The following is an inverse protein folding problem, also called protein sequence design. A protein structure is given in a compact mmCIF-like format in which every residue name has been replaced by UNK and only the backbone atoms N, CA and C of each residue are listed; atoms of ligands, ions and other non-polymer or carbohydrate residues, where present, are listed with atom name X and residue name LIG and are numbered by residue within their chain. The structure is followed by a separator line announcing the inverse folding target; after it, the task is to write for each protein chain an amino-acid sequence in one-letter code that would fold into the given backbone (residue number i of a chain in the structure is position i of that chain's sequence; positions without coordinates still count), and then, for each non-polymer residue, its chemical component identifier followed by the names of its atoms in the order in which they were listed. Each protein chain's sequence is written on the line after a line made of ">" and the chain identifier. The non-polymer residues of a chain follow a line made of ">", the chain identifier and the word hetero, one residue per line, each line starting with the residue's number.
data_IF_673345615648
#
_entry.id   IF_673345615648
#
_cell.length_a   1.000
_cell.length_b   1.000
_cell.length_c   1.000
_cell.angle_alpha   90.00
_cell.angle_beta   90.00
_cell.angle_gamma   90.00
#
_symmetry.space_group_name_H-M   'P 1'
#
loop_
_entity.id
_entity.type
_entity.pdbx_description
1 polymer ?
#
# COMPACT_ATOMS: atom_id res chain seq x y z
N UNK A 1 19.70 -7.04 -8.16
CA UNK A 1 17.96 -6.31 -7.52
C UNK A 1 18.30 -8.17 -6.64
N UNK A 2 17.57 -7.71 -5.37
CA UNK A 2 17.74 -8.30 -4.19
C UNK A 2 16.50 -9.44 -3.28
N UNK A 3 15.48 -8.81 -4.36
CA UNK A 3 13.96 -9.15 -4.28
C UNK A 3 13.11 -8.00 -4.77
N UNK A 4 11.55 -8.49 -4.55
CA UNK A 4 10.50 -8.15 -5.01
C UNK A 4 9.49 -7.42 -3.65
N UNK A 5 8.68 -6.27 -4.34
CA UNK A 5 7.51 -6.20 -2.69
C UNK A 5 6.63 -6.90 -3.55
N UNK A 6 5.97 -7.87 -2.31
CA UNK A 6 4.90 -8.67 -2.32
C UNK A 6 3.48 -8.03 -2.30
N UNK A 7 3.98 -7.01 -1.13
CA UNK A 7 2.42 -6.26 -0.52
C UNK A 7 2.80 -4.81 0.09
N UNK A 8 1.84 -4.06 -0.28
CA UNK A 8 2.21 -2.74 0.13
C UNK A 8 0.72 -2.43 1.50
N UNK A 9 0.51 -1.88 2.39
CA UNK A 9 -0.43 -1.80 3.14
C UNK A 9 0.07 -0.64 4.30
N UNK A 10 -1.23 0.62 3.92
CA UNK A 10 -1.40 1.64 4.42
C UNK A 10 -1.25 1.24 6.11
N UNK A 11 -1.02 1.71 7.47
CA UNK A 11 -1.35 1.49 8.44
C UNK A 11 -1.54 3.06 9.13
N UNK A 12 -1.82 3.16 10.00
CA UNK A 12 -2.11 4.61 10.91
C UNK A 12 -0.41 4.68 11.50
N UNK A 13 0.31 6.00 10.81
CA UNK A 13 1.63 6.53 10.68
C UNK A 13 2.46 5.78 10.22
N UNK A 14 2.54 4.20 9.54
CA UNK A 14 3.13 3.75 8.63
C UNK A 14 2.77 2.75 7.64
N UNK A 15 3.71 2.96 6.56
CA UNK A 15 3.81 2.37 5.27
C UNK A 15 4.83 0.94 5.54
N UNK A 16 3.94 -0.49 5.50
CA UNK A 16 4.79 -1.44 5.50
C UNK A 16 4.51 -2.00 3.82
N UNK A 17 5.24 -2.62 4.20
CA UNK A 17 5.48 -3.02 2.76
C UNK A 17 5.99 -4.94 3.32
N UNK A 18 5.67 -5.92 2.20
CA UNK A 18 6.06 -7.00 2.43
C UNK A 18 7.32 -7.36 1.17
N UNK A 19 8.46 -8.06 1.91
CA UNK A 19 9.25 -8.12 1.04
C UNK A 19 9.90 -9.62 0.43
N UNK A 20 9.74 -10.15 -0.79
CA UNK A 20 9.96 -11.65 -1.06
C UNK A 20 11.72 -11.39 -1.68
N UNK A 21 12.53 -11.90 -0.43
CA UNK A 21 13.97 -11.78 -0.52
C UNK A 21 14.24 -13.26 -2.30
N UNK A 22 14.92 -12.54 -2.64
CA UNK A 22 15.86 -13.56 -4.09
C UNK A 22 16.94 -14.61 -2.97
N UNK A 23 16.36 -16.04 -3.72
CA UNK A 23 17.28 -17.15 -3.42
C UNK A 23 18.48 -17.43 -4.74
N UNK A 24 18.83 -16.06 -5.24
CA UNK A 24 20.17 -16.85 -6.02
C UNK A 24 21.21 -15.89 -5.53
N UNK A 25 21.82 -16.59 -6.09
CA UNK A 25 23.79 -16.32 -5.72
C UNK A 25 24.26 -15.01 -5.06
N UNK A 26 23.83 -14.28 -6.71
CA UNK A 26 24.11 -12.88 -6.59
C UNK A 26 23.36 -11.52 -4.88
N UNK A 27 22.16 -12.14 -5.15
CA UNK A 27 21.54 -11.79 -3.63
C UNK A 27 22.10 -11.70 -2.78
N UNK A 28 22.92 -13.24 -2.03
CA UNK A 28 22.82 -13.78 -1.41
C UNK A 28 24.04 -13.16 -0.38
N UNK A 29 24.97 -12.41 -0.92
CA UNK A 29 25.98 -11.31 0.51
C UNK A 29 24.87 -10.05 0.71
N UNK A 30 23.86 -9.09 0.31
CA UNK A 30 23.05 -8.54 0.64
C UNK A 30 22.16 -9.34 1.91
N UNK A 31 21.62 -10.24 1.46
CA UNK A 31 20.41 -11.08 2.25
C UNK A 31 21.16 -11.38 3.51
N UNK A 32 22.65 -12.13 3.97
CA UNK A 32 23.09 -11.81 4.74
C UNK A 32 23.82 -10.79 5.58
N UNK A 33 24.04 -9.83 4.82
CA UNK A 33 23.78 -8.26 5.75
C UNK A 33 22.18 -7.96 6.19
N UNK A 34 21.83 -8.42 5.71
CA UNK A 34 20.24 -8.07 6.31
C UNK A 34 19.59 -8.67 7.46
N UNK A 35 20.08 -10.31 7.21
CA UNK A 35 19.89 -11.04 8.87
C UNK A 35 21.04 -11.17 10.09
N UNK A 36 22.02 -10.56 9.93
CA UNK A 36 23.43 -10.01 10.45
C UNK A 36 23.16 -8.31 11.20
N UNK A 37 22.00 -7.62 10.43
CA UNK A 37 21.06 -6.32 10.75
C UNK A 37 22.64 -5.39 10.37
N UNK A 38 24.00 -5.66 9.53
CA UNK A 38 24.39 -4.45 8.56
C UNK A 38 23.26 -3.31 8.11
N UNK A 39 22.85 -4.49 7.40
CA UNK A 39 21.65 -3.63 6.60
C UNK A 39 20.64 -4.01 6.85
N UNK A 40 19.91 -2.71 7.93
CA UNK A 40 18.82 -2.95 8.79
C UNK A 40 17.75 -1.48 8.76
N UNK A 41 17.98 -0.81 8.15
CA UNK A 41 17.15 0.36 7.49
C UNK A 41 16.51 -0.24 6.16
N UNK A 42 15.31 0.81 5.95
CA UNK A 42 14.60 0.92 4.49
C UNK A 42 14.72 2.07 4.17
N UNK A 43 15.04 2.24 2.87
CA UNK A 43 14.66 4.24 1.98
C UNK A 43 13.94 3.29 0.69
N UNK A 44 13.30 4.42 0.88
CA UNK A 44 11.77 3.99 -0.29
C UNK A 44 12.31 5.74 -0.97
N UNK A 45 12.21 4.69 -2.71
CA UNK A 45 11.90 5.68 -4.03
C UNK A 45 10.50 5.67 -4.48
N UNK A 46 10.05 6.97 -4.63
CA UNK A 46 8.39 7.15 -5.10
C UNK A 46 8.28 8.06 -6.44
N UNK A 47 7.38 7.31 -7.36
CA UNK A 47 6.94 8.37 -8.17
C UNK A 47 5.82 9.01 -7.81
N UNK A 48 5.98 10.57 -7.96
CA UNK A 48 4.79 11.18 -8.11
C UNK A 48 3.62 11.47 -9.26
N UNK A 49 2.47 10.81 -9.34
CA UNK A 49 1.70 11.32 -10.44
C UNK A 49 1.17 12.24 -10.61
N UNK A 50 0.44 12.92 -9.54
CA UNK A 50 0.21 14.37 -10.20
C UNK A 50 0.53 15.33 -8.36
N UNK A 51 0.77 16.22 -8.47
CA UNK A 51 0.61 17.54 -7.32
C UNK A 51 -0.57 18.37 -7.20
N UNK A 52 -0.97 18.66 -6.04
CA UNK A 52 -1.68 19.88 -6.12
C UNK A 52 -0.69 21.27 -5.55
N UNK A 53 -0.85 22.49 -5.90
CA UNK A 53 -0.02 23.40 -5.85
C UNK A 53 -0.73 24.64 -5.07
N UNK A 54 -0.64 25.56 -3.58
CA UNK A 54 -1.01 26.22 -3.33
C UNK A 54 0.04 27.63 -2.92
N UNK A 55 -0.12 28.54 -2.50
CA UNK A 55 0.72 29.66 -2.36
C UNK A 55 0.05 30.20 -0.62
N UNK A 56 1.09 29.67 0.03
CA UNK A 56 0.96 30.21 1.82
C UNK A 56 1.95 31.04 1.81
N UNK A 57 1.49 32.29 2.81
CA UNK A 57 2.36 33.44 3.05
C UNK A 57 3.50 33.67 2.39
N UNK A 58 3.69 33.57 0.98
CA UNK A 58 4.43 33.38 -0.40
C UNK A 58 4.99 32.58 -0.43
N UNK A 59 4.87 31.41 0.15
CA UNK A 59 5.67 30.64 -0.14
C UNK A 59 4.95 29.29 -1.06
N UNK A 60 5.49 28.72 -2.31
CA UNK A 60 5.15 27.70 -3.00
C UNK A 60 5.15 26.58 -2.37
N UNK A 61 3.83 25.87 -2.20
CA UNK A 61 3.70 24.76 -1.48
C UNK A 61 2.82 23.57 -2.61
N UNK A 62 3.84 22.49 -2.74
CA UNK A 62 3.69 20.93 -3.95
C UNK A 62 2.97 19.98 -2.66
N UNK A 63 2.24 19.67 -2.50
CA UNK A 63 1.47 18.38 -2.09
C UNK A 63 1.25 17.57 -2.76
N UNK A 64 2.09 16.34 -2.94
CA UNK A 64 1.89 15.28 -3.68
C UNK A 64 0.47 14.14 -3.28
N UNK A 65 -0.52 14.66 -4.40
CA UNK A 65 -1.30 14.51 -3.64
C UNK A 65 -1.69 12.88 -4.70
N UNK A 66 -1.34 12.44 -5.28
CA UNK A 66 -0.96 11.21 -6.08
C UNK A 66 0.71 10.55 -6.51
N UNK A 67 0.86 9.51 -5.52
CA UNK A 67 1.79 8.82 -6.05
C UNK A 67 2.10 7.49 -5.84
N UNK A 68 3.05 6.64 -6.01
CA UNK A 68 3.36 5.59 -5.67
C UNK A 68 4.81 5.30 -5.64
N UNK A 69 5.09 3.91 -4.49
CA UNK A 69 5.99 3.41 -4.05
C UNK A 69 6.90 2.81 -5.62
N UNK A 70 7.73 3.17 -5.99
CA UNK A 70 8.44 2.95 -7.05
C UNK A 70 9.96 1.61 -7.01
N UNK A 71 10.74 1.80 -5.85
CA UNK A 71 11.40 1.41 -5.34
C UNK A 71 12.02 0.94 -3.95
N UNK A 72 12.61 -0.23 -3.20
CA UNK A 72 12.62 -0.30 -1.80
C UNK A 72 14.12 -0.62 -1.63
N UNK A 73 14.77 -0.48 -0.85
CA UNK A 73 16.04 -0.40 -0.79
C UNK A 73 17.01 -0.33 0.45
N UNK A 74 17.55 -1.55 0.70
CA UNK A 74 18.18 -2.02 1.87
C UNK A 74 18.95 -1.72 2.28
N UNK A 75 19.42 -0.63 3.40
CA UNK A 75 20.42 0.38 3.59
C UNK A 75 21.03 0.30 5.33
N UNK A 76 22.32 0.64 5.16
CA UNK A 76 22.79 0.97 6.82
C UNK A 76 22.22 2.21 7.45
N UNK A 77 22.17 3.10 6.81
CA UNK A 77 21.14 4.47 7.46
C UNK A 77 20.06 4.35 6.82
N UNK A 78 19.48 4.63 6.93
CA UNK A 78 17.47 4.94 6.63
C UNK A 78 17.36 6.61 6.84
N UNK A 79 16.66 7.17 6.04
CA UNK A 79 15.87 8.48 5.91
C UNK A 79 15.30 8.61 7.15
N UNK A 80 14.44 7.74 7.10
CA UNK A 80 13.14 7.36 8.06
C UNK A 80 14.19 6.86 9.56
N UNK A 81 14.51 7.42 10.36
CA UNK A 81 14.95 6.16 11.68
C UNK A 81 13.83 4.92 11.96
N UNK A 82 12.52 5.24 11.95
CA UNK A 82 11.43 4.39 12.31
C UNK A 82 11.36 3.14 11.02
N UNK A 83 11.92 3.24 10.00
CA UNK A 83 11.91 2.39 8.18
C UNK A 83 12.59 1.24 8.94
N UNK A 84 12.51 0.16 9.43
CA UNK A 84 13.44 -0.98 9.27
C UNK A 84 12.92 -2.14 9.34
N UNK A 85 13.79 -2.83 8.70
CA UNK A 85 13.96 -4.27 8.17
C UNK A 85 13.33 -5.30 9.42
N UNK A 86 12.24 -6.17 9.44
CA UNK A 86 11.36 -7.04 10.35
C UNK A 86 11.21 -8.47 9.95
N UNK A 87 11.49 -9.31 10.86
CA UNK A 87 11.01 -10.50 10.50
C UNK A 87 9.66 -10.70 11.41
N UNK A 88 8.66 -10.36 10.61
CA UNK A 88 6.96 -11.14 11.11
C UNK A 88 6.12 -11.63 10.09
N UNK A 89 5.53 -12.58 10.43
CA UNK A 89 5.16 -13.56 9.94
C UNK A 89 4.05 -13.10 9.38
N UNK A 90 3.87 -13.32 7.88
CA UNK A 90 2.80 -12.47 6.47
C UNK A 90 2.25 -13.91 6.31
N UNK A 91 1.10 -13.45 5.85
CA UNK A 91 -0.23 -14.51 5.48
C UNK A 91 -0.70 -13.59 4.53
N UNK A 92 -1.14 -14.48 2.97
CA UNK A 92 -1.68 -13.45 2.14
C UNK A 92 -3.07 -13.61 2.45
N UNK A 93 -3.63 -14.07 2.94
CA UNK A 93 -4.89 -13.92 3.51
C UNK A 93 -5.42 -12.73 4.56
N UNK A 94 -5.94 -11.19 3.83
CA UNK A 94 -6.22 -10.56 4.06
C UNK A 94 -7.23 -9.64 3.17
N UNK A 95 -8.59 -10.52 1.90
CA UNK A 95 -9.33 -9.97 1.94
C UNK A 95 -9.96 -9.79 2.69
N UNK A 96 -10.80 -8.14 2.55
CA UNK A 96 -11.95 -7.87 3.51
C UNK A 96 -12.80 -9.13 2.87
N UNK A 97 -13.68 -9.20 3.70
CA UNK A 97 -14.98 -10.47 3.26
C UNK A 97 -15.68 -9.42 3.26
N UNK A 98 -16.05 -9.23 2.14
CA UNK A 98 -17.59 -8.23 1.51
C UNK A 98 -18.44 -9.10 2.27
N UNK A 99 -18.84 -9.04 3.53
CA UNK A 99 -19.80 -9.46 3.78
C UNK A 99 -21.03 -9.18 2.70
N UNK A 100 -21.40 -10.47 2.39
CA UNK A 100 -22.81 -11.17 1.50
C UNK A 100 -23.73 -10.13 2.40
N UNK A 101 -24.14 -8.95 2.42
CA UNK A 101 -25.63 -8.52 2.32
C UNK A 101 -25.90 -9.15 1.61
N UNK A 102 -26.82 -9.83 2.76
CA UNK A 102 -28.12 -10.70 2.59
C UNK A 102 -28.92 -9.36 1.93
N UNK A 103 -28.98 -10.32 0.43
CA UNK A 103 -30.15 -9.64 -0.36
C UNK A 103 -31.15 -10.04 -0.12
N UNK A 104 -32.20 -9.23 0.82
CA UNK A 104 -33.38 -8.68 1.36
C UNK A 104 -34.01 -8.27 -0.05
N UNK A 105 -34.31 -9.00 -0.87
CA UNK A 105 -35.25 -8.75 -2.13
C UNK A 105 -36.15 -7.87 -1.79
N UNK A 106 -36.49 -6.96 -2.23
CA UNK A 106 -37.54 -6.04 -2.19
C UNK A 106 -38.80 -6.21 -2.25
N UNK A 107 -39.41 -6.55 -1.32
CA UNK A 107 -41.01 -7.34 -1.75
C UNK A 107 -41.90 -6.50 -2.10
N UNK A 108 -41.64 -6.61 -3.55
CA UNK A 108 -42.85 -5.16 -4.17
C UNK A 108 -43.28 -6.26 -5.53
N UNK A 109 -42.41 -6.88 -5.88
CA UNK A 109 -43.15 -7.19 -7.26
C UNK A 109 -44.09 -8.26 -6.93
N UNK A 110 -45.18 -7.58 -6.55
CA UNK A 110 -47.12 -8.66 -6.74
C UNK A 110 -47.89 -7.78 -6.69
N UNK A 111 -47.95 -7.34 -8.00
CA UNK A 111 -49.38 -7.85 -8.37
C UNK A 111 -49.50 -6.81 -9.60
N UNK A 112 -50.75 -7.40 -10.96
CA UNK A 112 -50.75 -6.70 -12.05
C UNK A 112 -51.74 -5.54 -11.95
N UNK A 113 -51.91 -4.23 -12.76
CA UNK A 113 -52.28 -3.54 -13.28
C UNK A 113 -53.43 -3.30 -13.06
N UNK A 114 -54.49 -2.27 -13.80
CA UNK A 114 -53.91 -0.82 -14.79
C UNK A 114 -54.34 0.23 -14.81
N UNK A 115 -54.07 1.15 -15.30
CA UNK A 115 -55.32 2.61 -15.36
C UNK A 115 -55.34 3.56 -14.46
N UNK A 116 -55.46 4.84 -14.37
CA UNK A 116 -55.47 5.54 -15.76
C UNK A 116 -55.23 7.32 -15.16
N UNK A 117 -55.90 8.17 -15.92
CA UNK A 117 -54.83 9.90 -16.27
C UNK A 117 -55.86 10.83 -14.97
N UNK A 118 -54.92 12.00 -15.27
CA UNK A 118 -55.71 13.09 -15.16
C UNK A 118 -55.59 13.75 -13.49
N UNK A 119 -55.73 15.09 -13.30
CA UNK A 119 -55.09 16.11 -14.03
C UNK A 119 -53.94 16.66 -13.74
#
# INVERSE_FOLDING_TARGET
>A
MIGVVQALRHEPGRLVAVLRLSTADDAAPAVTRIREGTLRGVSVGYRVASWRESVESGHRIRTAVSWAVFEVSAVPVAADPAASLGARPWSPRTRPKLSSARTSSPRWLSRNAPMALTM
#
